data_IF_333695083676
#
_entry.id   IF_333695083676
#
_cell.length_a   1.000
_cell.length_b   1.000
_cell.length_c   1.000
_cell.angle_alpha   90.00
_cell.angle_beta   90.00
_cell.angle_gamma   90.00
#
_symmetry.space_group_name_H-M   'P 1'
#
loop_
_entity.id
_entity.type
_entity.pdbx_description
1 polymer ?
#
# COMPACT_ATOMS: atom_id res chain seq x y z
N UNK A 1 -14.22 2.48 -1.54
CA UNK A 1 -12.83 2.82 -2.40
C UNK A 1 -12.24 1.94 -2.29
N UNK A 2 -11.86 0.83 -1.48
CA UNK A 2 -11.16 0.22 -2.10
C UNK A 2 -11.92 -0.99 -2.71
N UNK A 3 -13.11 -1.43 -1.98
CA UNK A 3 -13.96 -2.83 -2.88
C UNK A 3 -14.53 -1.97 -4.29
N UNK A 4 -14.34 -0.95 -4.35
CA UNK A 4 -14.92 -0.36 -5.82
C UNK A 4 -13.92 -0.20 -6.78
N UNK A 5 -12.80 -0.12 -6.34
CA UNK A 5 -11.39 0.32 -7.29
C UNK A 5 -10.52 -1.00 -7.46
N UNK A 6 -10.16 -1.90 -6.71
CA UNK A 6 -9.04 -2.54 -6.36
C UNK A 6 -9.59 -4.02 -6.96
N UNK A 7 -8.94 -4.26 -7.63
CA UNK A 7 -9.52 -6.04 -8.03
C UNK A 7 -9.35 -7.06 -7.20
N UNK A 8 -10.42 -8.10 -6.89
CA UNK A 8 -10.02 -9.12 -6.06
C UNK A 8 -8.80 -9.99 -6.21
N UNK A 9 -8.28 -10.27 -5.31
CA UNK A 9 -7.11 -10.78 -4.70
C UNK A 9 -6.00 -9.61 -4.76
N UNK A 10 -5.63 -8.81 -5.65
CA UNK A 10 -4.88 -7.83 -5.19
C UNK A 10 -4.20 -7.62 -4.15
N UNK A 11 -2.84 -7.25 -3.85
CA UNK A 11 -2.05 -7.10 -2.78
C UNK A 11 -2.47 -5.45 -2.62
N UNK A 12 -3.11 -5.02 -1.24
CA UNK A 12 -2.86 -3.20 -0.92
C UNK A 12 -2.23 -3.19 0.18
N UNK A 13 -1.67 -2.23 0.43
CA UNK A 13 -0.39 -1.52 1.55
C UNK A 13 -1.47 -0.50 2.07
N UNK A 14 -1.30 -0.78 3.75
CA UNK A 14 -1.55 0.32 4.68
C UNK A 14 -0.75 0.52 5.71
N UNK A 15 -0.78 1.24 6.95
CA UNK A 15 -0.48 1.89 8.15
C UNK A 15 -1.21 0.94 9.07
N UNK A 16 -2.23 0.82 8.94
CA UNK A 16 -2.84 0.38 9.76
C UNK A 16 -3.97 -0.69 9.25
N UNK A 17 -3.61 -2.10 9.34
CA UNK A 17 -4.23 -3.11 8.10
C UNK A 17 -4.89 -3.71 9.36
N UNK A 18 -5.08 -3.52 10.80
CA UNK A 18 -6.12 -4.28 11.07
C UNK A 18 -7.43 -4.43 11.06
N UNK A 19 -8.08 -3.23 10.33
CA UNK A 19 -10.00 -3.37 10.01
C UNK A 19 -9.72 -3.47 8.52
N UNK A 20 -8.33 -3.43 7.74
CA UNK A 20 -8.55 -3.66 6.13
C UNK A 20 -8.37 -5.06 6.08
N UNK A 21 -7.56 -5.70 6.70
CA UNK A 21 -7.65 -7.43 6.40
C UNK A 21 -8.50 -8.28 7.20
N UNK A 22 -9.60 -7.87 8.18
CA UNK A 22 -10.61 -8.34 8.57
C UNK A 22 -11.80 -7.99 7.07
N UNK A 23 -11.73 -7.14 6.37
CA UNK A 23 -12.52 -6.94 5.39
C UNK A 23 -12.38 -7.57 3.77
N UNK A 24 -11.09 -8.13 3.68
CA UNK A 24 -10.21 -8.46 2.54
C UNK A 24 -8.85 -9.43 3.18
N UNK A 25 -8.70 -10.32 2.05
CA UNK A 25 -7.80 -11.29 1.90
C UNK A 25 -6.72 -10.16 1.36
N UNK A 26 -5.22 -9.91 1.40
CA UNK A 26 -3.89 -9.86 0.68
C UNK A 26 -3.63 -8.36 1.33
N UNK A 27 -3.97 -7.99 2.53
CA UNK A 27 -3.22 -6.83 3.23
C UNK A 27 -1.87 -6.94 3.52
N UNK A 28 -1.15 -5.63 3.11
CA UNK A 28 0.47 -5.45 3.78
C UNK A 28 0.64 -4.77 4.56
N UNK A 29 0.76 -5.32 5.88
CA UNK A 29 0.88 -4.11 7.16
C UNK A 29 2.19 -3.39 7.22
N UNK A 30 1.99 -2.36 7.44
CA UNK A 30 3.70 -1.22 7.23
C UNK A 30 3.43 -0.75 8.92
N UNK A 31 2.66 -0.99 9.98
CA UNK A 31 2.71 -0.33 11.48
C UNK A 31 3.74 -1.05 11.99
N UNK A 32 4.42 -2.05 11.37
CA UNK A 32 5.75 -2.36 12.02
C UNK A 32 5.53 -3.39 13.14
N UNK A 33 4.80 -2.92 13.60
CA UNK A 33 4.33 -4.56 15.42
C UNK A 33 4.16 -5.45 14.89
N UNK A 34 3.47 -6.34 13.21
CA UNK A 34 3.13 -7.77 12.74
C UNK A 34 3.90 -7.94 11.71
N UNK A 35 5.15 -6.77 11.35
CA UNK A 35 5.53 -7.47 10.06
C UNK A 35 6.96 -6.52 10.36
N UNK A 36 7.54 -7.36 10.79
CA UNK A 36 9.38 -7.45 10.96
C UNK A 36 9.76 -6.76 10.00
N UNK A 37 9.65 -7.42 8.59
CA UNK A 37 10.04 -6.84 7.32
C UNK A 37 9.82 -5.30 6.90
N UNK A 38 8.97 -4.82 7.60
CA UNK A 38 8.31 -3.38 7.05
C UNK A 38 9.07 -2.61 8.31
N UNK A 39 9.16 -3.22 9.60
CA UNK A 39 10.07 -2.66 10.65
C UNK A 39 11.46 -2.16 10.08
N UNK A 40 11.90 -3.53 9.46
CA UNK A 40 13.59 -3.40 9.19
C UNK A 40 13.64 -2.47 8.41
N UNK A 41 12.39 -1.86 7.21
CA UNK A 41 12.58 -1.20 6.11
C UNK A 41 11.98 -0.14 6.15
N UNK A 42 11.70 0.31 7.59
CA UNK A 42 10.88 1.78 8.33
C UNK A 42 11.53 2.89 7.51
N UNK A 43 12.54 2.91 7.37
CA UNK A 43 13.30 4.31 7.03
C UNK A 43 13.07 4.58 5.31
N UNK A 44 12.88 3.48 4.47
CA UNK A 44 12.81 3.22 3.11
C UNK A 44 11.82 2.45 2.15
N UNK A 45 10.34 2.70 3.34
CA UNK A 45 8.83 2.15 3.16
C UNK A 45 8.60 2.13 1.43
N UNK A 46 8.73 3.04 0.42
CA UNK A 46 8.78 3.19 -0.63
C UNK A 46 9.41 2.56 -1.41
N UNK A 47 10.81 1.83 -0.99
CA UNK A 47 11.66 0.99 -1.85
C UNK A 47 11.26 -0.60 -1.51
N UNK A 48 10.78 -1.16 0.19
CA UNK A 48 9.84 -1.90 0.31
C UNK A 48 8.24 -2.35 -0.77
N UNK A 49 7.80 -1.23 -0.74
CA UNK A 49 6.73 -1.94 -1.55
C UNK A 49 7.21 -1.86 -3.04
N UNK A 50 8.16 -1.58 -3.23
CA UNK A 50 8.68 -1.93 -5.11
C UNK A 50 8.92 -3.34 -4.72
N UNK A 51 9.99 -3.48 -4.06
CA UNK A 51 10.30 -4.65 -3.93
C UNK A 51 9.23 -5.81 -3.75
N UNK A 52 8.26 -5.51 -2.76
CA UNK A 52 6.98 -6.51 -2.85
C UNK A 52 5.97 -6.26 -4.04
N UNK A 53 6.50 -5.86 -4.80
CA UNK A 53 5.31 -5.55 -5.96
C UNK A 53 3.92 -5.05 -5.22
N UNK A 54 3.69 -4.35 -4.74
CA UNK A 54 2.85 -3.62 -3.69
C UNK A 54 2.00 -2.68 -5.02
N UNK A 55 1.22 -2.68 -5.77
CA UNK A 55 0.24 -1.99 -6.52
C UNK A 55 -1.06 -1.18 -5.92
N UNK A 56 -1.46 -1.38 -4.84
CA UNK A 56 -2.31 -0.76 -4.50
C UNK A 56 -2.05 -0.30 -2.86
N UNK A 57 -2.07 1.32 -2.84
CA UNK A 57 -2.12 1.72 -1.26
C UNK A 57 -2.90 2.32 -0.43
N UNK A 58 -3.27 2.05 0.29
CA UNK A 58 -4.79 2.97 1.00
C UNK A 58 -3.95 3.52 2.04
N UNK A 59 -4.08 4.62 2.92
CA UNK A 59 -4.27 5.20 3.93
C UNK A 59 -4.35 6.59 4.13
N UNK A 60 -4.43 7.66 5.19
CA UNK A 60 -4.11 8.22 5.63
C UNK A 60 -3.31 9.54 4.94
N UNK A 61 -3.60 10.71 4.84
CA UNK A 61 -2.92 11.50 4.09
C UNK A 61 -1.51 11.65 4.93
N UNK A 62 -1.51 11.68 6.35
CA UNK A 62 0.20 11.61 6.83
C UNK A 62 0.84 10.37 6.58
N UNK A 63 0.02 9.30 6.97
CA UNK A 63 0.52 7.78 6.34
C UNK A 63 1.03 7.74 4.85
N UNK A 64 0.51 8.40 3.71
CA UNK A 64 0.85 8.45 2.21
C UNK A 64 2.06 9.23 2.66
N UNK A 65 2.21 10.77 3.68
CA UNK A 65 3.72 11.54 3.22
C UNK A 65 4.66 10.49 4.11
N UNK A 66 4.45 10.22 4.86
CA UNK A 66 5.47 9.41 5.85
C UNK A 66 5.92 7.83 4.65
N UNK A 67 5.33 7.30 3.85
CA UNK A 67 5.44 6.24 3.18
C UNK A 67 5.94 6.00 1.45
N UNK A 68 4.90 6.65 0.54
CA UNK A 68 5.20 7.20 -0.53
C UNK A 68 5.79 8.76 -0.88
N UNK A 69 5.92 9.59 0.26
CA UNK A 69 6.19 10.97 0.17
C UNK A 69 5.25 11.76 -0.20
N UNK A 70 5.99 13.08 -0.55
CA UNK A 70 4.84 14.48 -0.66
C UNK A 70 4.46 14.16 -1.82
N UNK A 71 5.40 13.71 -2.83
CA UNK A 71 4.77 13.57 -4.26
C UNK A 71 5.07 12.17 -4.47
N UNK A 72 3.80 10.93 -4.20
CA UNK A 72 3.78 10.27 -4.84
C UNK A 72 3.68 9.89 -6.45
N UNK A 73 3.53 10.95 -7.02
CA UNK A 73 3.52 10.57 -8.47
C UNK A 73 4.49 10.67 -9.31
N UNK A 74 5.95 11.51 -8.58
CA UNK A 74 7.27 10.93 -9.40
C UNK A 74 7.65 9.67 -9.08
N UNK A 75 6.63 8.67 -8.26
CA UNK A 75 7.22 7.20 -8.14
C UNK A 75 6.52 6.84 -9.18
N UNK A 76 5.31 6.87 -9.73
CA UNK A 76 4.20 6.51 -10.56
C UNK A 76 3.10 6.34 -9.69
N UNK A 77 2.77 6.27 -8.44
CA UNK A 77 1.25 6.12 -7.95
C UNK A 77 0.49 7.25 -8.52
N UNK A 78 -0.84 7.00 -8.91
CA UNK A 78 -1.66 7.99 -9.28
C UNK A 78 -2.88 7.64 -8.10
N UNK A 79 -3.34 8.98 -8.07
CA UNK A 79 -4.93 9.37 -7.08
C UNK A 79 -5.46 8.55 -7.31
N UNK A 80 -6.43 7.80 -6.96
CA UNK A 80 -7.44 6.71 -7.76
C UNK A 80 -8.72 7.31 -6.91
N UNK A 81 -8.87 7.51 -5.85
CA UNK A 81 -10.16 7.39 -5.15
C UNK A 81 -10.08 8.17 -3.68
N UNK A 82 -10.44 9.38 -3.24
CA UNK A 82 -10.71 9.87 -1.68
C UNK A 82 -11.56 10.22 -1.03
N UNK A 83 -11.99 9.70 0.49
CA UNK A 83 -13.23 9.18 1.09
C UNK A 83 -12.82 10.05 2.42
N UNK A 84 -13.06 11.25 2.88
CA UNK A 84 -12.42 11.97 3.56
C UNK A 84 -10.76 12.09 3.71
N UNK A 85 -10.18 11.90 4.95
CA UNK A 85 -8.42 11.79 4.87
C UNK A 85 -8.06 10.68 4.33
N UNK A 86 -8.84 9.62 4.35
CA UNK A 86 -8.08 8.78 3.51
C UNK A 86 -7.70 8.87 1.66
N UNK A 87 -6.84 8.20 1.43
CA UNK A 87 -6.35 8.45 0.44
C UNK A 87 -6.33 6.90 -0.49
N UNK A 88 -6.58 6.47 -1.51
CA UNK A 88 -6.57 5.34 -2.68
C UNK A 88 -5.35 5.55 -3.56
N UNK A 89 -4.42 5.53 -3.56
CA UNK A 89 -2.99 5.46 -4.48
C UNK A 89 -3.15 4.16 -5.62
N UNK A 90 -2.93 4.11 -6.81
CA UNK A 90 -3.01 2.60 -7.61
C UNK A 90 -1.54 3.24 -8.41
N UNK A 91 -0.61 2.03 -9.28
CA UNK A 91 0.01 2.35 -9.82
C UNK A 91 0.26 0.98 -11.16
N UNK A 92 0.25 1.42 -12.44
CA UNK A 92 0.09 0.89 -13.48
C UNK A 92 1.50 -0.49 -13.81
N UNK A 93 0.74 -1.19 -13.54
CA UNK A 93 1.72 -2.61 -14.32
C UNK A 93 0.90 -3.69 -13.81
N UNK A 94 0.39 -4.20 -15.19
CA UNK A 94 -0.80 -4.95 -15.46
C UNK A 94 -0.81 -6.09 -14.43
N UNK A 95 -1.42 -6.21 -13.61
CA UNK A 95 -1.27 -7.20 -12.46
C UNK A 95 -0.88 -8.55 -13.14
N UNK A 96 -0.59 -9.75 -11.67
CA UNK A 96 -0.78 -9.03 -10.51
C UNK A 96 0.93 -9.23 -10.18
N UNK A 97 1.26 -8.20 -9.03
CA UNK A 97 2.74 -8.81 -7.98
C UNK A 97 2.60 -9.03 -6.93
N UNK A 98 2.38 -10.24 -6.39
CA UNK A 98 2.87 -10.45 -4.71
C UNK A 98 4.54 -10.84 -5.01
N UNK A 99 5.14 -11.20 -3.87
CA UNK A 99 6.33 -11.87 -4.30
C UNK A 99 7.50 -12.13 -5.48
N UNK A 100 8.38 -11.69 -5.17
CA UNK A 100 9.46 -13.19 -5.16
C UNK A 100 10.55 -13.28 -4.47
N UNK A 101 10.67 -14.01 -3.47
CA UNK A 101 11.45 -14.69 -3.34
C UNK A 101 11.46 -16.19 -2.51
N UNK A 102 12.24 -16.98 -2.38
CA UNK A 102 12.02 -18.30 -2.79
C UNK A 102 11.63 -19.69 -1.37
#
# INVERSE_FOLDING_TARGET
MIEKHVPAGAWVAAGQTGTLGYFREHVLNLDGKLNEEAYRNRRAIAAYLDREGVRWFCDWRWGVDEYLGKSPETRGWRLIDRKGDFLLYGRDAGGPARASRP
#
